data_IF_537586081616
#
_entry.id   IF_537586081616
#
_cell.length_a   1.000
_cell.length_b   1.000
_cell.length_c   1.000
_cell.angle_alpha   90.00
_cell.angle_beta   90.00
_cell.angle_gamma   90.00
#
_symmetry.space_group_name_H-M   'P 1'
#
loop_
_entity.id
_entity.type
_entity.pdbx_description
1 polymer ?
#
# COMPACT_ATOMS: atom_id res chain seq x y z
N UNK A 1 46.03 -22.61 -16.64
CA UNK A 1 44.34 -23.17 -16.77
C UNK A 1 43.32 -22.84 -15.38
N UNK A 2 42.65 -21.38 -16.07
CA UNK A 2 41.54 -21.42 -14.72
C UNK A 2 40.35 -22.46 -15.23
N UNK A 3 40.04 -22.73 -13.95
CA UNK A 3 38.78 -24.09 -14.63
C UNK A 3 37.11 -23.42 -15.33
N UNK A 4 37.05 -23.78 -16.22
CA UNK A 4 35.84 -23.25 -17.11
C UNK A 4 34.36 -23.07 -16.75
N UNK A 5 33.94 -22.12 -16.54
CA UNK A 5 32.60 -21.97 -16.32
C UNK A 5 31.34 -22.87 -16.83
N UNK A 6 30.77 -23.79 -16.53
CA UNK A 6 30.26 -25.06 -16.94
C UNK A 6 28.99 -24.34 -18.29
N UNK A 7 28.28 -24.74 -18.68
CA UNK A 7 26.76 -24.25 -19.39
C UNK A 7 26.22 -23.23 -18.28
N UNK A 8 25.82 -21.99 -18.24
CA UNK A 8 25.05 -21.10 -17.71
C UNK A 8 24.17 -21.72 -17.80
N UNK A 9 23.04 -22.38 -17.34
CA UNK A 9 21.82 -22.70 -17.40
C UNK A 9 21.03 -20.96 -18.16
N UNK A 10 20.21 -20.91 -19.01
CA UNK A 10 19.75 -19.32 -19.21
C UNK A 10 18.96 -18.83 -17.84
N UNK A 11 18.94 -17.74 -17.70
CA UNK A 11 18.85 -17.42 -16.26
C UNK A 11 17.41 -17.65 -16.68
N UNK A 12 16.46 -17.83 -15.73
CA UNK A 12 14.71 -18.38 -15.67
C UNK A 12 14.11 -16.97 -16.47
N UNK A 13 13.17 -16.78 -16.92
CA UNK A 13 12.51 -16.22 -17.77
C UNK A 13 11.29 -15.73 -16.81
N UNK A 14 11.03 -14.40 -16.67
CA UNK A 14 10.55 -13.71 -15.69
C UNK A 14 9.50 -14.35 -16.26
N UNK A 15 8.53 -15.63 -15.62
CA UNK A 15 6.86 -15.98 -15.16
C UNK A 15 6.69 -14.64 -14.23
N UNK A 16 5.79 -14.06 -15.09
CA UNK A 16 4.92 -12.83 -14.65
C UNK A 16 5.86 -11.35 -14.47
N UNK A 17 6.82 -11.16 -14.75
CA UNK A 17 8.04 -10.26 -14.82
C UNK A 17 8.68 -10.28 -14.03
N UNK A 18 8.99 -11.37 -13.58
CA UNK A 18 9.77 -11.18 -12.06
C UNK A 18 11.12 -12.66 -11.90
N UNK A 19 11.79 -12.30 -11.12
CA UNK A 19 12.48 -13.61 -11.18
C UNK A 19 12.75 -13.87 -9.32
N UNK A 20 12.83 -14.69 -8.50
CA UNK A 20 12.83 -14.88 -7.14
C UNK A 20 14.46 -14.27 -6.59
N UNK A 21 14.43 -13.53 -5.57
CA UNK A 21 15.42 -13.77 -5.23
C UNK A 21 16.17 -15.47 -4.92
N UNK A 22 17.53 -15.48 -4.55
CA UNK A 22 18.26 -16.96 -4.87
C UNK A 22 17.72 -17.37 -4.01
N UNK A 23 18.16 -17.15 -3.05
CA UNK A 23 17.93 -17.68 -1.45
C UNK A 23 16.27 -17.42 -0.51
N UNK A 24 15.35 -17.36 -1.73
CA UNK A 24 13.78 -17.14 -1.26
C UNK A 24 13.08 -18.80 -1.57
N UNK A 25 12.63 -18.94 -0.34
CA UNK A 25 11.39 -20.33 -0.24
C UNK A 25 10.02 -19.45 -0.16
N UNK A 26 9.18 -20.03 -0.70
CA UNK A 26 7.67 -19.93 -0.13
C UNK A 26 7.87 -20.54 1.40
N UNK A 27 6.72 -19.85 2.03
CA UNK A 27 6.11 -20.50 3.43
C UNK A 27 5.24 -21.59 3.18
N UNK A 28 5.53 -23.03 4.10
CA UNK A 28 4.70 -24.18 3.50
C UNK A 28 3.46 -24.05 4.08
N UNK A 29 2.45 -22.57 4.06
CA UNK A 29 1.09 -22.16 4.90
C UNK A 29 0.37 -22.41 3.50
N UNK A 30 -0.40 -22.98 3.49
CA UNK A 30 -1.85 -23.02 2.07
C UNK A 30 -2.69 -21.79 2.75
N UNK A 31 -2.36 -21.03 3.82
CA UNK A 31 -3.03 -20.22 4.24
C UNK A 31 -2.14 -18.59 4.12
N UNK A 32 -2.88 -17.55 3.59
CA UNK A 32 -2.55 -15.85 3.98
C UNK A 32 -3.04 -15.56 4.90
N UNK A 33 -1.99 -14.65 5.81
CA UNK A 33 -2.81 -13.83 6.72
C UNK A 33 -2.62 -12.47 6.64
N UNK A 34 -3.27 -11.64 6.15
CA UNK A 34 -3.30 -10.13 5.89
C UNK A 34 -4.04 -9.09 7.17
N UNK A 35 -3.20 -8.00 7.30
CA UNK A 35 -3.00 -7.10 8.17
C UNK A 35 -3.89 -5.53 7.60
N UNK A 36 -4.47 -4.72 8.00
CA UNK A 36 -4.64 -3.81 7.61
C UNK A 36 -4.49 -2.78 8.66
N UNK A 37 -3.94 -1.74 8.98
CA UNK A 37 -3.86 -0.79 10.58
C UNK A 37 -3.50 0.71 9.68
N UNK A 38 -4.10 1.77 10.51
CA UNK A 38 -4.17 3.26 10.66
C UNK A 38 -2.94 2.99 11.50
N UNK A 39 -2.18 3.82 11.36
CA UNK A 39 -0.82 3.92 12.30
C UNK A 39 -1.11 5.69 13.34
N UNK A 40 -1.90 6.13 12.44
CA UNK A 40 -2.10 7.44 12.68
C UNK A 40 -0.50 8.61 13.09
N UNK A 41 -0.86 9.03 12.04
CA UNK A 41 0.39 10.28 11.71
C UNK A 41 2.01 9.42 12.47
N UNK A 42 2.34 8.19 12.01
CA UNK A 42 3.84 7.53 11.86
C UNK A 42 4.71 7.33 11.39
N UNK A 43 5.91 8.21 12.06
CA UNK A 43 6.97 8.90 11.45
C UNK A 43 8.24 8.23 12.56
N UNK A 44 9.21 8.67 11.55
CA UNK A 44 10.71 8.21 12.77
C UNK A 44 10.61 9.65 12.83
N UNK A 45 12.55 9.87 13.00
CA UNK A 45 12.98 11.06 13.92
C UNK A 45 13.86 11.43 12.88
N UNK A 46 14.09 12.00 11.38
CA UNK A 46 14.45 12.32 10.58
C UNK A 46 13.26 13.63 9.38
N UNK A 47 13.85 14.38 9.84
CA UNK A 47 12.84 15.46 8.53
C UNK A 47 13.20 15.61 7.66
N UNK A 48 11.78 15.27 6.67
CA UNK A 48 12.42 15.43 5.19
C UNK A 48 11.88 16.71 4.89
N UNK A 49 13.07 17.32 4.14
CA UNK A 49 13.63 18.74 3.96
C UNK A 49 12.56 19.32 2.62
N UNK A 50 11.58 18.38 2.03
CA UNK A 50 11.21 18.98 0.98
C UNK A 50 9.26 18.68 1.61
N UNK A 51 9.19 18.35 2.81
CA UNK A 51 7.88 18.41 2.99
C UNK A 51 7.30 18.98 4.67
N UNK A 52 7.15 20.34 4.74
CA UNK A 52 6.61 20.87 5.57
C UNK A 52 5.55 20.43 6.48
N UNK A 53 5.49 19.98 7.31
CA UNK A 53 4.38 19.33 8.56
C UNK A 53 5.08 19.01 9.92
N UNK A 54 5.15 19.96 10.43
CA UNK A 54 5.46 19.81 12.04
C UNK A 54 5.18 18.49 12.79
N UNK A 55 4.41 17.40 12.75
CA UNK A 55 4.26 16.06 13.62
C UNK A 55 5.53 15.57 12.68
N UNK A 56 5.83 15.60 11.27
CA UNK A 56 6.69 14.43 10.77
C UNK A 56 8.53 15.52 10.97
N UNK A 57 8.42 17.06 11.02
CA UNK A 57 9.94 17.73 10.67
C UNK A 57 9.84 17.70 12.43
N UNK A 58 9.22 17.30 13.67
CA UNK A 58 9.30 17.47 15.10
C UNK A 58 8.23 16.69 15.75
N UNK A 59 8.91 15.38 15.62
CA UNK A 59 7.61 13.80 15.97
C UNK A 59 7.66 14.61 17.79
N UNK A 60 6.29 14.46 17.80
CA UNK A 60 6.46 14.48 19.79
C UNK A 60 7.54 13.11 20.13
N UNK A 61 7.99 13.88 21.62
CA UNK A 61 8.74 12.77 22.60
C UNK A 61 8.00 11.50 22.09
N UNK A 62 6.69 11.24 22.48
CA UNK A 62 5.85 9.95 22.38
C UNK A 62 5.69 9.53 21.45
N UNK A 63 6.42 9.37 20.37
CA UNK A 63 6.46 8.56 18.97
C UNK A 63 7.41 7.71 19.43
N UNK A 64 8.37 7.89 19.63
CA UNK A 64 9.39 6.60 19.76
C UNK A 64 8.50 5.70 20.70
N UNK A 65 7.92 6.11 21.62
CA UNK A 65 7.08 5.04 22.94
C UNK A 65 5.93 4.52 21.78
N UNK A 66 5.20 5.06 20.60
CA UNK A 66 4.49 4.78 19.69
C UNK A 66 4.90 3.75 18.53
N UNK A 67 6.16 3.94 18.28
CA UNK A 67 6.77 3.06 17.42
C UNK A 67 7.56 1.71 18.13
N UNK A 68 7.58 1.70 19.42
CA UNK A 68 7.95 0.68 20.21
C UNK A 68 6.82 0.09 20.32
N UNK A 69 5.60 0.36 20.65
CA UNK A 69 4.11 -0.16 20.86
C UNK A 69 3.88 -1.05 20.12
N UNK A 70 3.83 -0.40 18.50
CA UNK A 70 3.72 -0.63 16.83
C UNK A 70 4.30 -1.56 16.63
N UNK A 71 5.47 -2.09 16.67
CA UNK A 71 6.61 -2.98 16.48
C UNK A 71 5.90 -4.41 17.11
N UNK A 72 5.82 -4.41 18.55
CA UNK A 72 5.19 -5.14 19.54
C UNK A 72 4.07 -5.96 18.86
N UNK A 73 3.33 -4.48 18.45
CA UNK A 73 1.77 -5.58 17.65
C UNK A 73 1.85 -6.22 16.47
N UNK A 74 2.18 -5.53 15.71
CA UNK A 74 3.06 -6.36 14.82
C UNK A 74 3.89 -7.77 14.86
N UNK A 75 4.55 -7.93 15.51
CA UNK A 75 5.17 -9.19 16.12
C UNK A 75 3.81 -9.85 16.67
N UNK A 76 3.21 -9.65 17.14
CA UNK A 76 1.76 -10.58 17.87
C UNK A 76 0.47 -10.68 16.24
N UNK A 77 0.86 -9.76 15.80
CA UNK A 77 -0.21 -10.16 14.15
C UNK A 77 -0.02 -10.98 14.03
N UNK A 78 1.51 -11.11 13.25
CA UNK A 78 2.79 -11.92 12.68
C UNK A 78 1.69 -12.43 11.44
N UNK A 79 1.18 -11.53 10.62
CA UNK A 79 0.59 -11.15 9.34
C UNK A 79 1.95 -11.61 8.30
N UNK A 80 1.34 -11.71 7.32
CA UNK A 80 2.52 -12.68 6.41
C UNK A 80 2.03 -10.99 5.41
N UNK A 81 1.52 -10.53 5.37
CA UNK A 81 1.41 -9.23 4.47
C UNK A 81 0.51 -8.06 5.13
N UNK A 82 1.16 -6.84 5.52
CA UNK A 82 0.72 -5.94 6.13
C UNK A 82 0.91 -4.25 5.60
N UNK A 83 -0.72 -3.84 5.27
CA UNK A 83 -0.89 -2.88 4.90
C UNK A 83 -1.42 -1.56 5.90
N UNK A 84 -0.50 -0.95 5.97
CA UNK A 84 0.04 0.40 7.01
C UNK A 84 -0.44 1.74 6.29
N UNK A 85 -1.69 2.47 7.30
CA UNK A 85 -1.97 3.74 6.74
C UNK A 85 -0.92 4.68 7.33
N UNK A 86 -1.15 6.13 6.80
CA UNK A 86 -0.75 6.86 7.68
C UNK A 86 0.84 6.65 8.31
N UNK A 87 1.75 5.58 7.57
CA UNK A 87 3.22 6.00 7.79
C UNK A 87 3.84 6.65 6.88
N UNK A 88 4.92 6.94 7.76
CA UNK A 88 5.87 7.99 6.81
C UNK A 88 6.13 8.02 5.61
N UNK A 89 6.99 6.20 5.29
CA UNK A 89 7.37 5.89 3.81
C UNK A 89 7.58 4.85 4.09
N UNK A 90 8.35 4.00 2.60
CA UNK A 90 8.65 2.65 2.57
C UNK A 90 10.19 2.54 3.45
N UNK A 91 10.72 3.56 3.14
CA UNK A 91 12.28 3.70 3.86
C UNK A 91 12.41 3.04 5.54
N UNK A 92 11.24 4.01 6.09
CA UNK A 92 11.35 3.82 7.33
C UNK A 92 10.65 2.52 7.94
N UNK A 93 9.67 1.33 7.77
CA UNK A 93 8.64 0.77 7.53
C UNK A 93 10.07 -0.09 7.12
N UNK A 94 10.87 -0.69 6.31
CA UNK A 94 11.90 -1.29 5.93
C UNK A 94 12.87 -1.31 6.71
N UNK A 95 13.30 -0.54 7.52
CA UNK A 95 14.10 -0.02 8.78
C UNK A 95 13.80 -0.90 9.97
N UNK A 96 12.37 -0.25 10.26
CA UNK A 96 11.85 -1.07 11.36
C UNK A 96 11.60 -2.59 11.24
N UNK A 97 11.28 -2.84 10.14
CA UNK A 97 11.27 -3.84 9.95
C UNK A 97 12.47 -5.14 10.00
N UNK A 98 13.64 -4.45 9.44
CA UNK A 98 14.94 -4.89 9.60
C UNK A 98 15.60 -5.03 10.57
N UNK A 99 14.85 -3.61 12.27
CA UNK A 99 15.80 -3.75 13.57
C UNK A 99 14.98 -4.42 14.46
N UNK A 100 13.74 -5.01 14.41
CA UNK A 100 12.51 -5.20 15.21
C UNK A 100 11.61 -6.64 14.72
N UNK A 101 11.54 -6.90 13.00
CA UNK A 101 11.00 -7.78 12.99
C UNK A 101 11.45 -8.57 11.59
N UNK A 102 12.51 -8.65 11.66
CA UNK A 102 13.57 -9.41 11.10
C UNK A 102 12.88 -11.10 10.96
N UNK A 103 13.18 -11.85 12.24
CA UNK A 103 13.03 -12.52 12.69
C UNK A 103 11.13 -13.34 12.16
N UNK A 104 10.43 -12.29 11.70
CA UNK A 104 9.27 -12.35 10.77
C UNK A 104 9.59 -12.59 9.53
N UNK A 105 10.06 -12.38 8.87
CA UNK A 105 10.58 -12.58 7.51
C UNK A 105 10.27 -12.16 6.62
N UNK A 106 9.73 -10.40 6.70
CA UNK A 106 9.30 -8.99 6.20
C UNK A 106 10.55 -9.08 5.45
N UNK A 107 10.45 -8.92 3.56
CA UNK A 107 11.53 -8.95 3.29
C UNK A 107 11.09 -8.26 2.04
N UNK A 108 10.18 -7.83 1.77
CA UNK A 108 9.78 -6.65 0.66
C UNK A 108 8.39 -5.82 1.19
N UNK A 109 9.00 -4.35 0.76
CA UNK A 109 7.90 -3.62 0.72
C UNK A 109 7.66 -2.64 -0.53
N UNK A 110 6.85 -2.14 -0.04
CA UNK A 110 5.87 -0.92 -1.54
C UNK A 110 5.61 -0.03 -0.96
N UNK A 111 5.41 1.42 -1.32
CA UNK A 111 4.74 2.57 -1.24
C UNK A 111 4.53 3.34 -2.17
N UNK A 112 3.97 4.20 -2.54
CA UNK A 112 3.66 5.45 -3.56
C UNK A 112 3.67 6.67 -2.21
N UNK A 113 4.73 7.44 -2.69
CA UNK A 113 5.20 8.66 -1.62
C UNK A 113 4.25 9.44 -2.41
N UNK A 114 3.86 10.91 -1.62
CA UNK A 114 3.04 12.09 -1.65
C UNK A 114 4.50 12.92 -1.46
N UNK A 115 4.64 13.52 -3.01
CA UNK A 115 5.90 15.00 -2.85
C UNK A 115 5.47 15.86 -2.01
N UNK A 116 4.63 15.70 -1.08
CA UNK A 116 4.00 17.42 -0.45
C UNK A 116 3.46 17.12 0.92
N UNK A 117 3.57 15.34 0.96
CA UNK A 117 2.77 15.17 2.38
C UNK A 117 3.08 13.74 2.64
N UNK A 118 3.67 13.86 3.99
CA UNK A 118 4.04 12.88 4.55
C UNK A 118 3.63 11.53 4.94
N UNK A 119 2.22 11.86 4.93
CA UNK A 119 1.38 10.32 5.51
C UNK A 119 0.81 9.49 4.14
N UNK A 120 1.88 8.09 4.26
CA UNK A 120 1.68 6.99 2.80
C UNK A 120 1.04 5.85 3.17
N UNK A 121 0.79 5.07 2.57
CA UNK A 121 -0.07 3.58 2.27
C UNK A 121 1.51 2.81 2.08
N UNK A 122 1.97 1.61 2.46
CA UNK A 122 3.51 0.99 2.83
C UNK A 122 2.08 -0.16 3.25
N UNK A 123 2.77 -1.05 2.38
CA UNK A 123 2.40 -2.73 2.26
C UNK A 123 4.13 -3.53 2.83
N UNK A 124 4.02 -3.71 3.49
CA UNK A 124 5.13 -5.34 4.67
C UNK A 124 4.56 -6.48 3.96
N UNK A 125 5.74 -7.24 3.01
CA UNK A 125 4.84 -8.56 2.56
C UNK A 125 6.98 -8.99 2.71
N UNK A 126 5.78 -10.60 3.21
CA UNK A 126 6.95 -11.53 3.54
C UNK A 126 7.24 -12.41 2.28
N UNK A 127 5.91 -12.12 0.99
CA UNK A 127 5.70 -12.38 -0.21
C UNK A 127 6.75 -11.62 -1.11
N UNK A 128 7.60 -12.31 -2.20
CA UNK A 128 7.67 -11.19 -3.38
C UNK A 128 7.48 -10.74 -3.74
N UNK A 129 7.25 -9.07 -4.14
CA UNK A 129 6.30 -8.18 -5.04
C UNK A 129 6.22 -7.76 -6.16
N UNK A 130 5.13 -8.12 -6.84
CA UNK A 130 5.53 -7.60 -8.66
C UNK A 130 5.38 -6.51 -8.74
N UNK A 131 4.06 -5.75 -9.85
CA UNK A 131 3.74 -4.50 -10.60
C UNK A 131 3.48 -4.22 -9.36
N UNK A 132 3.73 -2.62 -9.15
CA UNK A 132 3.11 -1.84 -8.46
C UNK A 132 2.75 -0.78 -9.36
N UNK A 133 1.34 -0.50 -9.22
CA UNK A 133 0.16 0.70 -10.27
C UNK A 133 -0.14 1.76 -9.40
N UNK A 134 0.34 2.78 -9.37
CA UNK A 134 0.35 3.56 -8.21
C UNK A 134 -1.00 4.68 -9.33
N UNK A 135 -1.72 6.08 -8.77
CA UNK A 135 -2.62 6.79 -8.99
C UNK A 135 -2.73 7.84 -8.67
N UNK A 136 -1.39 8.35 -8.57
CA UNK A 136 -0.85 9.49 -7.71
C UNK A 136 -1.27 10.82 -8.59
N UNK A 137 -0.87 10.82 -9.70
CA UNK A 137 -1.17 11.85 -10.89
C UNK A 137 -2.73 11.70 -11.77
N UNK A 138 -3.45 11.12 -10.90
CA UNK A 138 -4.98 10.50 -11.63
C UNK A 138 -6.07 11.88 -10.77
N UNK A 139 -6.95 12.36 -11.98
CA UNK A 139 -7.63 13.84 -10.97
C UNK A 139 -8.78 12.64 -11.22
N UNK A 140 -9.38 12.88 -10.13
CA UNK A 140 -10.51 12.29 -9.62
C UNK A 140 -11.79 13.37 -9.61
N UNK A 141 -12.87 13.04 -10.01
CA UNK A 141 -14.28 13.93 -8.96
C UNK A 141 -14.40 14.28 -8.07
N UNK A 142 -14.58 15.56 -7.18
CA UNK A 142 -15.12 16.12 -5.98
C UNK A 142 -16.89 16.22 -6.65
N UNK A 143 -17.38 14.66 -6.31
CA UNK A 143 -19.00 14.56 -6.57
C UNK A 143 -19.66 15.56 -5.77
N UNK A 144 -20.57 16.44 -6.35
CA UNK A 144 -21.95 17.23 -5.91
C UNK A 144 -21.08 18.62 -5.87
N UNK A 145 -19.37 18.94 -6.49
CA UNK A 145 -18.57 20.05 -5.99
C UNK A 145 -18.40 20.81 -7.62
N UNK A 146 -18.58 22.02 -7.25
CA UNK A 146 -18.17 22.85 -8.33
C UNK A 146 -17.27 23.81 -8.31
N UNK A 147 -16.62 23.68 -9.06
CA UNK A 147 -14.92 24.77 -9.05
C UNK A 147 -15.73 26.25 -9.26
N UNK A 148 -14.95 27.60 -9.01
CA UNK A 148 -15.16 29.05 -9.06
C UNK A 148 -15.95 29.36 -10.65
N UNK A 149 -15.32 28.88 -11.98
CA UNK A 149 -15.63 28.81 -12.78
C UNK A 149 -17.03 27.81 -13.03
N UNK A 150 -17.47 27.53 -12.39
CA UNK A 150 -18.82 26.54 -12.57
C UNK A 150 -18.62 25.04 -13.06
N UNK A 151 -17.22 24.60 -13.39
CA UNK A 151 -17.03 23.53 -13.71
C UNK A 151 -16.99 22.48 -12.55
N UNK A 152 -17.52 21.21 -12.82
CA UNK A 152 -17.35 19.95 -12.11
C UNK A 152 -15.80 20.36 -11.45
N UNK A 153 -15.82 20.08 -9.47
CA UNK A 153 -14.55 20.51 -9.10
C UNK A 153 -13.99 19.09 -9.36
N UNK A 154 -12.75 18.55 -8.74
CA UNK A 154 -11.92 17.80 -9.27
C UNK A 154 -10.52 17.91 -8.35
N UNK A 155 -10.20 16.72 -8.26
CA UNK A 155 -8.29 16.54 -7.14
C UNK A 155 -7.78 16.26 -8.11
N UNK A 156 -6.31 16.11 -7.55
CA UNK A 156 -5.22 15.97 -8.22
C UNK A 156 -3.91 15.74 -6.78
N UNK A 157 -2.90 15.09 -7.18
CA UNK A 157 -2.11 14.45 -5.93
C UNK A 157 -2.15 13.59 -4.70
N UNK A 158 -3.65 13.65 -4.18
CA UNK A 158 -4.06 13.06 -3.04
C UNK A 158 -4.13 11.65 -3.60
N UNK A 159 -3.74 10.80 -4.41
CA UNK A 159 -4.33 9.28 -5.26
C UNK A 159 -2.86 9.20 -4.47
N UNK A 160 -1.90 9.04 -4.06
CA UNK A 160 -0.55 8.16 -3.35
C UNK A 160 -0.86 7.86 -2.27
N UNK A 161 -2.12 7.74 -1.66
CA UNK A 161 -2.69 6.74 -0.83
C UNK A 161 -3.46 5.90 -1.31
N UNK A 162 -3.70 5.83 -2.94
CA UNK A 162 -4.70 4.30 -3.62
C UNK A 162 -3.68 3.89 -4.77
N UNK A 163 -3.06 2.04 -4.47
CA UNK A 163 -1.86 1.72 -5.39
C UNK A 163 -2.89 0.34 -5.48
N UNK A 164 -2.16 -0.39 -6.39
CA UNK A 164 -2.58 -2.04 -6.25
C UNK A 164 -0.98 -1.82 -6.71
N UNK A 165 -0.70 -2.84 -5.99
CA UNK A 165 0.23 -4.39 -5.69
C UNK A 165 0.44 -5.69 -5.85
N UNK A 166 1.01 -6.20 -6.98
CA UNK A 166 1.01 -8.15 -7.26
C UNK A 166 1.94 -8.61 -6.18
N UNK A 167 1.54 -9.06 -5.54
CA UNK A 167 2.32 -10.67 -4.46
C UNK A 167 2.43 -11.69 -4.85
N UNK A 168 2.94 -12.21 -5.02
CA UNK A 168 3.54 -13.59 -5.65
C UNK A 168 3.02 -14.57 -3.99
N UNK A 169 1.92 -15.08 -3.89
CA UNK A 169 1.93 -15.69 -3.00
C UNK A 169 2.08 -17.43 -2.85
N UNK A 170 2.22 -17.77 -4.03
CA UNK A 170 2.80 -19.17 -4.23
C UNK A 170 3.46 -19.15 -5.87
N UNK A 171 4.26 -20.27 -5.72
CA UNK A 171 4.89 -20.27 -7.10
C UNK A 171 3.93 -19.69 -8.24
N UNK A 172 2.84 -20.25 -8.60
CA UNK A 172 1.70 -20.08 -10.01
C UNK A 172 0.85 -19.29 -8.99
N UNK A 173 0.52 -18.81 -8.00
CA UNK A 173 -0.53 -17.92 -7.88
C UNK A 173 0.26 -16.68 -7.21
N UNK A 174 -0.46 -15.09 -8.22
CA UNK A 174 -0.64 -14.26 -7.43
C UNK A 174 -2.03 -13.63 -7.12
N UNK A 175 -1.54 -12.78 -5.97
CA UNK A 175 -2.90 -12.02 -5.56
C UNK A 175 -2.67 -10.03 -5.59
N UNK A 176 -3.74 -9.61 -6.27
CA UNK A 176 -3.73 -8.00 -6.35
C UNK A 176 -4.20 -7.74 -4.96
N UNK A 177 -3.06 -6.78 -4.29
CA UNK A 177 -3.59 -6.08 -3.02
C UNK A 177 -3.65 -4.41 -3.34
N UNK A 178 -4.80 -3.93 -3.17
CA UNK A 178 -5.23 -2.57 -3.61
C UNK A 178 -5.05 -2.23 -1.82
N UNK A 179 -4.38 -1.11 -1.83
CA UNK A 179 -3.72 -0.66 -0.63
C UNK A 179 -4.81 1.11 -0.69
N UNK A 180 -5.42 1.10 0.39
CA UNK A 180 -5.81 2.75 0.36
C UNK A 180 -6.13 3.24 1.89
N UNK A 181 -5.77 4.28 1.66
CA UNK A 181 -6.23 5.33 2.55
C UNK A 181 -6.96 6.57 1.83
N UNK A 182 -8.78 6.46 2.18
CA UNK A 182 -9.69 7.52 1.20
C UNK A 182 -9.11 8.69 2.08
N UNK A 183 -10.04 10.15 1.62
CA UNK A 183 -10.44 11.17 1.99
C UNK A 183 -10.69 11.54 2.93
N UNK A 184 -10.06 11.95 4.20
CA UNK A 184 -10.96 12.24 5.50
C UNK A 184 -11.68 13.03 5.58
N UNK A 185 -12.34 13.29 6.69
CA UNK A 185 -13.16 14.47 6.99
C UNK A 185 -14.60 14.33 6.79
N UNK A 186 -15.52 15.24 6.91
CA UNK A 186 -17.35 15.30 7.27
C UNK A 186 -17.98 16.16 6.50
N UNK A 187 -17.11 17.11 5.66
CA UNK A 187 -17.52 18.41 4.66
C UNK A 187 -18.49 17.18 3.35
N UNK A 188 -18.96 18.14 3.00
CA UNK A 188 -19.78 18.41 1.74
C UNK A 188 -18.81 17.67 0.24
N UNK A 189 -17.68 18.53 0.85
CA UNK A 189 -16.51 18.37 -0.12
C UNK A 189 -15.98 17.30 -0.02
N UNK A 190 -15.16 16.95 1.17
CA UNK A 190 -14.53 15.43 1.46
C UNK A 190 -15.56 14.44 1.61
N UNK A 191 -16.76 14.37 1.50
CA UNK A 191 -17.34 13.24 1.52
C UNK A 191 -17.18 13.16 -0.42
N UNK A 192 -17.94 13.99 -1.22
CA UNK A 192 -17.47 14.34 -2.95
C UNK A 192 -16.65 13.76 -3.27
N UNK A 193 -15.15 14.25 -2.56
CA UNK A 193 -13.99 13.72 -2.90
C UNK A 193 -13.87 11.94 -2.49
N UNK A 194 -13.95 11.51 -1.50
CA UNK A 194 -14.13 10.17 -1.09
C UNK A 194 -14.44 9.44 -1.88
N UNK A 195 -16.07 9.67 -2.48
CA UNK A 195 -16.85 9.26 -3.65
C UNK A 195 -16.21 8.85 -4.86
N UNK A 196 -15.67 9.89 -5.40
CA UNK A 196 -15.08 10.37 -6.34
C UNK A 196 -13.49 8.79 -6.65
N UNK A 197 -12.66 9.00 -5.50
CA UNK A 197 -11.50 7.89 -5.48
C UNK A 197 -12.26 6.76 -5.26
N UNK A 198 -13.46 5.96 -4.69
CA UNK A 198 -14.44 4.76 -4.53
C UNK A 198 -14.77 4.67 -6.08
N UNK A 199 -15.06 5.70 -6.42
CA UNK A 199 -15.47 5.25 -8.17
C UNK A 199 -14.58 4.66 -9.13
N UNK A 200 -13.48 5.62 -8.83
CA UNK A 200 -12.41 5.47 -9.58
C UNK A 200 -11.34 4.20 -9.20
N UNK A 201 -11.72 3.81 -7.93
CA UNK A 201 -11.49 2.26 -7.67
C UNK A 201 -11.93 1.15 -8.03
N UNK A 202 -13.39 1.28 -7.97
CA UNK A 202 -14.27 -0.07 -8.71
C UNK A 202 -13.94 0.29 -10.17
N UNK A 203 -13.76 1.36 -11.16
CA UNK A 203 -13.40 1.49 -12.33
C UNK A 203 -12.25 0.69 -12.62
N UNK A 204 -10.78 1.01 -11.82
CA UNK A 204 -9.81 0.21 -12.20
C UNK A 204 -9.71 -1.57 -11.57
N UNK A 205 -10.82 -1.24 -10.77
CA UNK A 205 -10.93 -3.14 -9.91
C UNK A 205 -11.98 -4.02 -11.18
N UNK A 206 -12.61 -3.16 -11.67
CA UNK A 206 -13.53 -3.61 -12.96
C UNK A 206 -12.81 -3.55 -14.07
N UNK A 207 -11.42 -2.92 -14.73
CA UNK A 207 -10.54 -3.26 -15.49
C UNK A 207 -9.75 -4.14 -15.62
N UNK A 208 -9.02 -4.15 -13.90
CA UNK A 208 -8.21 -5.76 -13.46
C UNK A 208 -8.69 -6.53 -13.93
N UNK A 209 -10.00 -7.26 -13.58
CA UNK A 209 -11.14 -8.22 -13.65
C UNK A 209 -11.66 -8.84 -15.15
N UNK A 210 -11.53 -7.54 -15.89
CA UNK A 210 -11.34 -7.86 -17.34
C UNK A 210 -10.28 -8.13 -17.70
N UNK A 211 -8.75 -7.70 -17.55
CA UNK A 211 -7.59 -7.61 -18.32
C UNK A 211 -7.16 -8.97 -17.54
N UNK A 212 -7.63 -9.61 -16.49
CA UNK A 212 -7.19 -10.99 -15.26
C UNK A 212 -8.19 -11.74 -14.76
N UNK A 213 -8.90 -12.40 -15.96
CA UNK A 213 -10.19 -13.02 -15.22
C UNK A 213 -9.76 -14.10 -14.18
N UNK A 214 -10.16 -14.23 -12.60
CA UNK A 214 -10.12 -15.09 -11.96
C UNK A 214 -9.11 -14.66 -10.97
N UNK A 215 -7.83 -13.62 -11.12
CA UNK A 215 -7.87 -12.58 -9.91
C UNK A 215 -7.75 -12.72 -9.02
N UNK A 216 -7.21 -12.87 -7.75
CA UNK A 216 -7.98 -12.88 -6.58
C UNK A 216 -7.45 -11.29 -5.84
N UNK A 217 -8.21 -10.47 -6.02
CA UNK A 217 -8.23 -9.01 -5.41
C UNK A 217 -8.91 -8.66 -4.02
N UNK A 218 -7.80 -8.18 -2.91
CA UNK A 218 -7.80 -7.69 -1.95
C UNK A 218 -7.65 -6.33 -1.71
N UNK A 219 -9.08 -5.82 -1.41
CA UNK A 219 -8.94 -4.04 -0.80
C UNK A 219 -8.30 -4.18 0.52
N UNK A 220 -7.20 -3.84 1.09
CA UNK A 220 -7.02 -3.48 2.03
C UNK A 220 -6.30 -1.61 2.50
N UNK A 221 -7.37 -1.40 3.60
CA UNK A 221 -6.87 -0.15 4.02
C UNK A 221 -8.05 1.13 4.79
N UNK A 222 -7.83 2.11 5.22
CA UNK A 222 -8.78 3.17 5.46
C UNK A 222 -9.90 3.61 4.58
N UNK A 223 -11.00 2.97 3.96
CA UNK A 223 -11.86 3.83 3.19
C UNK A 223 -12.63 5.07 3.69
N UNK A 224 -12.32 5.39 4.98
CA UNK A 224 -12.95 6.58 6.04
C UNK A 224 -14.49 6.15 6.06
N UNK A 225 -15.00 4.83 5.33
CA UNK A 225 -16.19 5.30 5.20
C UNK A 225 -17.27 3.98 6.69
N UNK A 226 -18.43 4.48 6.83
CA UNK A 226 -19.36 3.20 7.48
C UNK A 226 -19.49 2.31 6.68
N UNK A 227 -19.70 1.28 7.29
CA UNK A 227 -20.50 -0.31 6.58
C UNK A 227 -21.72 0.68 5.71
N UNK A 228 -22.94 0.16 4.81
CA UNK A 228 -24.12 0.44 4.34
C UNK A 228 -24.10 2.26 4.13
N UNK A 229 -23.06 3.15 4.69
CA UNK A 229 -23.52 4.26 3.47
C UNK A 229 -23.57 4.33 1.81
N UNK A 230 -23.92 5.05 1.25
CA UNK A 230 -24.38 4.96 0.07
C UNK A 230 -22.49 5.14 -0.67
N UNK A 231 -21.62 5.12 0.33
CA UNK A 231 -20.31 5.59 -0.49
C UNK A 231 -19.36 4.06 0.14
N UNK A 232 -19.49 3.53 1.10
CA UNK A 232 -19.11 1.55 1.07
C UNK A 232 -18.90 1.36 -0.12
N UNK A 233 -17.77 0.63 -0.52
CA UNK A 233 -18.19 -0.48 -1.32
C UNK A 233 -18.65 -1.45 -1.51
N UNK A 234 -19.97 -1.90 -2.55
CA UNK A 234 -20.76 -2.44 -1.94
C UNK A 234 -20.37 -3.60 -2.92
N UNK A 235 -19.74 -4.94 -2.40
CA UNK A 235 -19.30 -6.34 -2.83
C UNK A 235 -20.49 -6.92 -3.49
N UNK A 236 -20.61 -7.31 -4.63
CA UNK A 236 -21.70 -8.11 -5.29
C UNK A 236 -21.48 -9.49 -4.98
N UNK A 237 -22.59 -10.30 -4.26
CA UNK A 237 -22.44 -11.09 -4.19
C UNK A 237 -21.95 -11.87 -5.58
#
# INVERSE_FOLDING_TARGET
MLPACGPDAPPPEPTAGMALPPDYDYPDNDTVRVATWNLEHFVDGYDNPYIDAEREDRPEASMKGRVRRATRALQRLDADLVVLQEAEGEAFLQTLAKEHLDDLGYRFATSVESPSWYMNVVLLSRFPLGTVRDYADVVTPIVGQRAENGEPAAQSLTNHRLWLADVRVAPNRTWTIAGAHLKAGRSAEDRGWRVGQIRFLHAELARLLDDRPGTNVLVAGDLNALPGHPHAPVGRP
#
